data_IF_756825554451
#
_entry.id   IF_756825554451
#
_cell.length_a   1.000
_cell.length_b   1.000
_cell.length_c   1.000
_cell.angle_alpha   90.00
_cell.angle_beta   90.00
_cell.angle_gamma   90.00
#
_symmetry.space_group_name_H-M   'P 1'
#
loop_
_entity.id
_entity.type
_entity.pdbx_description
1 polymer ?
#
# COMPACT_ATOMS: atom_id res chain seq x y z
N UNK A 1 12.02 6.70 32.74
CA UNK A 1 11.04 5.99 31.37
C UNK A 1 12.01 6.38 29.95
N UNK A 2 12.47 6.45 29.46
CA UNK A 2 12.83 7.00 28.05
C UNK A 2 12.05 6.83 27.13
N UNK A 3 11.36 8.09 26.18
CA UNK A 3 10.13 7.95 25.25
C UNK A 3 10.74 6.97 23.98
N UNK A 4 9.58 6.31 23.82
CA UNK A 4 10.12 5.58 22.47
C UNK A 4 9.95 6.39 21.39
N UNK A 5 10.46 6.25 20.14
CA UNK A 5 10.60 7.56 19.32
C UNK A 5 10.52 6.52 17.81
N UNK A 6 9.83 7.35 17.18
CA UNK A 6 9.31 6.92 15.52
C UNK A 6 9.61 7.07 14.73
N UNK A 7 10.31 7.14 13.35
CA UNK A 7 10.23 8.01 12.21
C UNK A 7 9.59 6.85 10.91
N UNK A 8 8.40 7.51 10.49
CA UNK A 8 7.51 7.35 9.79
C UNK A 8 7.65 7.89 8.52
N UNK A 9 8.35 7.11 7.45
CA UNK A 9 8.39 7.81 6.29
C UNK A 9 7.60 8.11 4.88
N UNK A 10 7.21 8.81 4.13
CA UNK A 10 6.33 9.15 3.05
C UNK A 10 7.05 8.93 1.85
N UNK A 11 7.20 8.17 1.16
CA UNK A 11 7.64 7.88 -0.20
C UNK A 11 7.29 9.11 -1.55
N UNK A 12 7.92 10.14 -1.39
CA UNK A 12 7.82 11.36 -1.91
C UNK A 12 8.70 11.47 -3.72
N UNK A 13 8.51 10.51 -3.95
CA UNK A 13 8.75 10.34 -5.72
C UNK A 13 8.00 11.15 -6.50
N UNK A 14 6.57 10.82 -6.15
CA UNK A 14 5.37 11.45 -7.20
C UNK A 14 4.57 11.16 -6.13
N UNK A 15 3.46 11.95 -6.18
CA UNK A 15 1.90 11.63 -4.99
C UNK A 15 1.38 12.23 -3.94
N UNK A 16 0.55 12.27 -3.40
CA UNK A 16 0.05 13.08 -1.98
C UNK A 16 0.54 12.66 -0.92
N UNK A 17 2.30 12.68 -1.02
CA UNK A 17 2.49 12.62 -0.03
C UNK A 17 2.78 13.66 1.31
N UNK A 18 2.36 14.82 0.92
CA UNK A 18 2.12 15.52 2.42
C UNK A 18 0.64 15.52 2.75
N UNK A 19 -0.12 15.19 2.32
CA UNK A 19 -1.31 14.95 2.25
C UNK A 19 -1.15 13.85 3.90
N UNK A 20 -0.79 13.10 3.56
CA UNK A 20 -0.32 11.71 4.22
C UNK A 20 0.30 12.14 5.72
N UNK A 21 1.66 13.20 5.74
CA UNK A 21 2.46 13.47 6.76
C UNK A 21 1.37 14.15 7.45
N UNK A 22 0.29 15.30 6.99
CA UNK A 22 -0.04 15.97 8.06
C UNK A 22 -1.05 15.30 8.85
N UNK A 23 -2.02 13.85 8.36
CA UNK A 23 -2.70 13.34 9.28
C UNK A 23 -2.09 12.64 10.26
N UNK A 24 -0.80 11.89 9.95
CA UNK A 24 0.16 11.64 10.58
C UNK A 24 0.36 12.50 11.83
N UNK A 25 0.91 13.65 11.86
CA UNK A 25 1.21 14.62 12.69
C UNK A 25 -0.62 14.45 13.37
N UNK A 26 -1.15 14.89 13.21
CA UNK A 26 -2.69 14.86 13.77
C UNK A 26 -3.20 13.58 14.21
N UNK A 27 -3.11 12.25 13.34
CA UNK A 27 -3.15 11.26 14.33
C UNK A 27 -2.16 10.61 15.28
N UNK A 28 -1.39 11.55 15.82
CA UNK A 28 0.14 10.91 16.55
C UNK A 28 -0.08 12.58 17.64
N UNK A 29 -1.28 13.75 17.45
CA UNK A 29 -0.45 14.70 18.28
C UNK A 29 -0.93 14.34 20.17
N UNK A 30 -2.20 13.23 20.52
CA UNK A 30 -2.17 12.72 21.53
C UNK A 30 -1.56 11.38 21.73
N UNK A 31 -0.74 11.01 21.07
CA UNK A 31 0.21 10.10 21.49
C UNK A 31 1.37 9.81 22.68
N UNK A 32 1.67 8.71 23.45
CA UNK A 32 2.91 9.16 24.63
C UNK A 32 4.41 9.32 24.18
N UNK A 33 4.49 8.51 22.65
CA UNK A 33 5.29 8.50 21.93
C UNK A 33 5.87 9.59 21.09
N UNK A 34 6.84 9.49 20.83
CA UNK A 34 7.17 10.75 19.33
C UNK A 34 7.43 10.09 18.42
N UNK A 35 6.53 11.01 17.08
CA UNK A 35 6.52 11.01 16.11
C UNK A 35 7.59 11.18 14.84
N UNK A 36 8.56 11.36 14.24
CA UNK A 36 8.69 11.95 12.78
C UNK A 36 8.63 11.57 11.92
N UNK A 37 8.17 12.86 11.01
CA UNK A 37 7.44 12.18 9.85
C UNK A 37 8.28 12.92 8.59
N UNK A 38 8.88 11.86 7.76
CA UNK A 38 10.15 12.22 6.68
C UNK A 38 9.75 12.17 5.76
N UNK A 39 9.49 12.94 4.35
CA UNK A 39 9.55 12.91 3.43
C UNK A 39 10.83 11.75 2.61
N UNK A 40 10.28 10.87 2.09
CA UNK A 40 11.71 9.92 1.27
C UNK A 40 11.73 10.23 -0.10
N UNK A 41 13.26 10.63 -0.67
CA UNK A 41 13.23 10.56 -1.68
C UNK A 41 14.73 9.84 -2.09
N UNK A 42 15.65 9.58 -1.31
CA UNK A 42 16.80 9.17 -1.30
C UNK A 42 16.83 7.90 -0.46
N UNK A 43 17.90 7.06 -0.29
CA UNK A 43 18.07 6.10 0.14
C UNK A 43 18.69 5.61 1.39
N UNK A 44 19.17 7.59 2.15
CA UNK A 44 19.52 8.31 3.06
C UNK A 44 18.45 8.51 3.90
N UNK A 45 17.66 8.81 3.83
CA UNK A 45 15.99 9.19 4.10
C UNK A 45 15.42 7.95 3.98
N UNK A 46 15.77 6.75 3.76
CA UNK A 46 14.50 5.45 3.58
C UNK A 46 15.26 4.72 4.92
N UNK A 47 16.71 4.54 5.09
CA UNK A 47 17.30 3.74 5.79
C UNK A 47 16.82 4.22 7.51
N UNK A 48 16.58 5.90 7.63
CA UNK A 48 16.32 6.02 8.90
C UNK A 48 14.95 5.79 9.32
N UNK A 49 14.04 5.41 8.57
CA UNK A 49 12.44 4.99 8.34
C UNK A 49 12.57 3.42 9.48
N UNK A 50 11.39 3.68 10.41
CA UNK A 50 10.93 2.27 10.98
C UNK A 50 9.70 2.07 10.41
N UNK A 51 8.88 2.87 9.47
CA UNK A 51 8.02 2.95 8.97
C UNK A 51 7.75 2.87 7.64
N UNK A 52 7.31 3.02 6.54
CA UNK A 52 7.31 3.17 5.21
C UNK A 52 5.77 3.78 4.79
N UNK A 53 5.27 4.66 4.20
CA UNK A 53 3.80 4.59 3.39
C UNK A 53 4.38 5.20 2.12
N UNK A 54 3.72 4.25 1.33
CA UNK A 54 3.82 4.42 -0.33
C UNK A 54 2.64 5.28 -0.81
N UNK A 55 2.62 6.17 -1.10
CA UNK A 55 1.64 7.29 -1.32
C UNK A 55 0.47 6.85 -2.52
N UNK A 56 -0.83 7.38 -2.81
CA UNK A 56 -1.58 7.52 -4.07
C UNK A 56 -0.48 8.80 -5.42
N UNK A 57 -1.50 8.42 -6.51
CA UNK A 57 -0.70 8.93 -7.28
C UNK A 57 -0.55 8.27 -8.62
N UNK A 58 0.66 8.27 -9.47
CA UNK A 58 0.69 7.52 -10.91
C UNK A 58 1.60 6.43 -10.42
N UNK A 59 1.17 5.40 -10.22
CA UNK A 59 2.24 4.00 -10.12
C UNK A 59 3.38 4.07 -11.14
N UNK A 60 2.83 4.06 -12.48
CA UNK A 60 4.27 4.11 -13.20
C UNK A 60 5.29 5.01 -13.61
N UNK A 61 4.79 6.33 -13.33
CA UNK A 61 5.86 7.40 -13.12
C UNK A 61 6.94 6.82 -11.80
N UNK A 62 5.84 6.83 -10.59
CA UNK A 62 6.99 6.65 -9.49
C UNK A 62 7.58 5.14 -9.80
N UNK A 63 7.26 4.35 -10.26
CA UNK A 63 8.17 2.95 -10.61
C UNK A 63 9.54 3.55 -11.25
N UNK A 64 9.46 4.23 -12.98
CA UNK A 64 10.16 4.97 -13.55
C UNK A 64 11.35 5.90 -12.93
N UNK A 65 10.61 6.56 -12.06
CA UNK A 65 11.34 7.84 -10.80
C UNK A 65 12.05 7.23 -10.47
N UNK A 66 11.86 5.84 -9.50
CA UNK A 66 12.47 4.59 -8.39
C UNK A 66 13.48 4.08 -9.20
N UNK A 67 13.69 3.52 -10.63
CA UNK A 67 14.17 3.10 -11.28
C UNK A 67 15.56 3.95 -11.53
N UNK A 68 15.43 5.50 -11.76
CA UNK A 68 16.00 5.98 -12.74
C UNK A 68 16.97 6.89 -11.33
N UNK A 69 16.30 6.69 -10.21
CA UNK A 69 17.12 7.45 -8.71
C UNK A 69 17.69 6.52 -8.35
N UNK A 70 17.65 5.23 -8.23
CA UNK A 70 18.39 4.24 -7.94
C UNK A 70 17.31 3.61 -6.59
N UNK A 71 16.18 3.94 -6.78
CA UNK A 71 15.32 3.68 -5.40
C UNK A 71 14.80 2.20 -5.12
N UNK A 72 14.62 1.98 -6.38
CA UNK A 72 14.20 -0.01 -6.16
C UNK A 72 14.38 -0.49 -5.21
N UNK A 73 15.90 -0.72 -5.04
CA UNK A 73 16.89 -1.77 -4.58
C UNK A 73 16.85 -1.59 -2.68
N UNK A 74 17.11 -0.01 -2.79
CA UNK A 74 16.65 0.13 -1.37
C UNK A 74 15.25 -0.15 -0.90
N UNK A 75 14.10 0.34 -1.93
CA UNK A 75 12.62 0.08 -1.21
C UNK A 75 12.56 -1.61 -1.38
N UNK A 76 12.95 -2.42 -1.86
CA UNK A 76 13.36 -4.21 -1.75
C UNK A 76 13.72 -4.43 -0.43
N UNK A 77 14.80 -3.98 -0.05
CA UNK A 77 15.99 -3.84 1.03
C UNK A 77 14.67 -3.69 2.04
N UNK A 78 13.96 -2.16 2.47
CA UNK A 78 13.54 -2.09 3.18
C UNK A 78 12.45 -3.45 3.44
N UNK A 79 11.65 -3.73 2.51
CA UNK A 79 10.43 -4.38 1.89
C UNK A 79 10.88 -6.29 3.64
N UNK A 80 12.15 -6.19 2.66
CA UNK A 80 12.75 -7.50 3.18
C UNK A 80 13.40 -7.22 4.98
N UNK A 81 13.59 -6.37 5.19
CA UNK A 81 13.85 -5.50 6.62
C UNK A 81 12.32 -6.11 7.88
N UNK A 82 11.17 -6.52 7.20
CA UNK A 82 9.79 -6.96 7.69
C UNK A 82 9.72 -5.48 8.30
N UNK A 83 10.30 -4.33 8.53
CA UNK A 83 9.62 -3.18 8.43
C UNK A 83 7.91 -2.76 8.15
N UNK A 84 7.12 -2.68 9.35
CA UNK A 84 6.14 -1.73 8.69
C UNK A 84 6.01 -1.06 6.92
N UNK A 85 5.20 -1.63 5.91
CA UNK A 85 4.68 -0.89 4.84
C UNK A 85 3.26 -0.79 4.73
N UNK A 86 2.63 0.94 3.99
CA UNK A 86 1.10 0.47 3.79
C UNK A 86 1.67 1.47 2.29
N UNK A 87 0.58 0.87 1.59
CA UNK A 87 0.40 1.28 0.02
C UNK A 87 -0.64 1.67 -0.19
N UNK A 88 -0.90 3.20 -0.65
CA UNK A 88 -2.78 3.94 -0.73
C UNK A 88 -2.22 3.75 -2.21
N UNK A 89 -3.65 3.33 -2.82
CA UNK A 89 -3.72 3.42 -4.44
C UNK A 89 -2.52 3.13 -5.47
N UNK A 90 -1.97 3.83 -5.58
CA UNK A 90 -0.85 3.81 -6.39
C UNK A 90 0.25 3.07 -5.60
N UNK A 91 0.42 3.06 -4.44
CA UNK A 91 0.93 2.44 -3.53
C UNK A 91 0.96 0.82 -3.74
N UNK A 92 -0.33 0.89 -3.31
CA UNK A 92 -1.23 -0.28 -3.80
C UNK A 92 -0.57 -1.69 -4.84
N UNK A 93 -0.79 -0.53 -5.83
CA UNK A 93 -0.09 -1.36 -7.22
C UNK A 93 1.04 -1.80 -7.43
N UNK A 94 2.07 -0.48 -6.50
CA UNK A 94 3.31 -0.77 -6.56
C UNK A 94 4.11 -1.95 -5.69
N UNK A 95 3.47 -1.96 -4.69
CA UNK A 95 3.45 -2.92 -3.60
C UNK A 95 3.01 -4.35 -4.21
N UNK A 96 2.38 -4.66 -4.98
CA UNK A 96 1.51 -5.64 -5.05
C UNK A 96 2.87 -6.74 -6.13
N UNK A 97 2.86 -7.73 -6.38
CA UNK A 97 3.37 -8.90 -6.79
C UNK A 97 2.92 -9.23 -8.03
N UNK A 98 2.05 -9.04 -8.70
CA UNK A 98 1.18 -9.08 -9.87
C UNK A 98 0.36 -7.60 -10.41
N UNK A 99 0.69 -6.83 -11.36
CA UNK A 99 -0.15 -5.78 -12.13
C UNK A 99 -0.66 -6.36 -13.50
N UNK A 100 -2.00 -6.39 -13.46
CA UNK A 100 -3.05 -6.41 -14.49
C UNK A 100 -3.07 -5.05 -15.19
N UNK A 101 -2.92 -5.60 -17.02
CA UNK A 101 -2.86 -3.42 -17.46
C UNK A 101 -1.88 -2.90 -16.88
N UNK A 102 -0.66 -3.40 -16.70
CA UNK A 102 0.60 -2.31 -16.14
C UNK A 102 0.76 -1.63 -17.60
N UNK A 103 1.86 0.04 -17.27
CA UNK A 103 2.69 0.31 -18.50
C UNK A 103 3.80 -0.23 -18.57
N UNK A 104 4.34 -0.55 -20.17
CA UNK A 104 5.73 -0.90 -20.54
C UNK A 104 6.47 -0.30 -19.47
N UNK A 105 7.73 -1.04 -18.97
CA UNK A 105 8.66 -0.65 -18.54
C UNK A 105 7.75 -0.20 -16.69
N UNK A 106 7.50 -0.63 -16.79
CA UNK A 106 6.65 -0.10 -14.76
C UNK A 106 6.89 -1.69 -14.38
N UNK A 107 7.72 -1.31 -12.86
CA UNK A 107 8.39 -2.35 -12.05
C UNK A 107 6.77 -2.35 -11.20
N UNK A 108 7.54 -3.58 -10.76
CA UNK A 108 6.16 -4.28 -9.42
C UNK A 108 7.47 -4.44 -7.99
N UNK A 109 7.60 -4.45 -6.76
CA UNK A 109 8.08 -4.41 -5.77
C UNK A 109 7.88 -5.71 -5.25
N UNK A 110 6.53 -6.28 -5.20
CA UNK A 110 6.45 -7.56 -4.73
C UNK A 110 6.28 -7.97 -2.86
N UNK A 111 5.83 -6.74 -2.44
CA UNK A 111 5.99 -7.06 -0.84
C UNK A 111 4.81 -7.79 -0.55
N UNK A 112 3.45 -7.43 -1.21
CA UNK A 112 2.33 -8.39 -0.84
C UNK A 112 2.08 -9.34 -1.98
N UNK A 113 1.33 -10.41 -1.69
CA UNK A 113 1.48 -11.69 -2.60
C UNK A 113 -0.28 -11.80 -3.39
N UNK A 114 -0.22 -10.41 -3.90
CA UNK A 114 -1.81 -9.98 -4.82
C UNK A 114 -1.50 -10.20 -6.05
N UNK A 115 -2.24 -10.26 -6.84
CA UNK A 115 -2.52 -9.13 -8.18
C UNK A 115 -3.59 -8.53 -8.10
N UNK A 116 -3.08 -7.32 -8.47
CA UNK A 116 -3.80 -6.38 -8.79
C UNK A 116 -4.00 -5.95 -10.09
N UNK A 117 -5.51 -5.50 -10.64
CA UNK A 117 -6.16 -4.58 -11.72
C UNK A 117 -6.15 -3.27 -11.89
N UNK A 118 -5.47 -2.68 -12.13
CA UNK A 118 -5.41 -0.95 -12.51
C UNK A 118 -6.45 -0.37 -13.16
N UNK A 119 -6.73 1.00 -12.97
CA UNK A 119 -8.45 1.29 -13.15
C UNK A 119 -9.49 0.47 -13.71
N UNK A 120 -10.37 -0.31 -12.54
CA UNK A 120 -11.04 -1.79 -12.54
C UNK A 120 -12.14 -1.43 -12.28
N UNK A 121 -12.77 0.15 -12.30
CA UNK A 121 -13.99 0.80 -11.48
C UNK A 121 -15.03 1.03 -12.93
N UNK A 122 -14.15 1.48 -13.92
CA UNK A 122 -14.89 1.74 -15.35
C UNK A 122 -14.61 2.94 -16.05
N UNK A 123 -15.05 3.49 -17.11
CA UNK A 123 -14.43 4.69 -17.31
C UNK A 123 -16.05 5.43 -17.10
N UNK A 124 -17.20 5.12 -16.57
CA UNK A 124 -18.42 5.79 -15.66
C UNK A 124 -18.24 6.52 -14.18
N UNK A 125 -16.98 5.61 -13.57
CA UNK A 125 -17.15 5.59 -12.01
C UNK A 125 -15.49 5.60 -11.46
N UNK A 126 -14.69 6.34 -12.68
CA UNK A 126 -13.17 6.65 -12.18
C UNK A 126 -13.05 7.44 -11.36
N UNK A 127 -14.04 8.27 -10.69
CA UNK A 127 -13.68 8.89 -9.21
C UNK A 127 -14.82 8.83 -8.56
N UNK A 128 -14.96 8.38 -7.32
CA UNK A 128 -16.37 8.67 -6.16
C UNK A 128 -15.57 8.72 -4.77
N UNK A 129 -16.58 9.26 -3.96
CA UNK A 129 -16.76 9.34 -2.33
C UNK A 129 -17.99 8.19 -2.17
N UNK A 130 -17.32 7.12 -1.08
CA UNK A 130 -18.60 6.32 0.06
C UNK A 130 -18.01 6.28 1.14
N UNK A 131 -18.85 6.58 1.67
CA UNK A 131 -18.84 6.03 3.43
C UNK A 131 -18.81 4.67 3.53
N UNK A 132 -17.96 4.15 4.36
CA UNK A 132 -17.70 2.74 4.37
C UNK A 132 -17.06 2.67 5.95
N UNK A 133 -18.23 1.34 6.16
CA UNK A 133 -17.47 0.58 7.60
C UNK A 133 -16.31 -0.25 7.59
N UNK A 134 -15.60 0.32 8.29
CA UNK A 134 -14.11 -0.39 8.73
C UNK A 134 -14.22 -1.27 10.00
N UNK A 135 -15.16 -0.92 11.00
CA UNK A 135 -15.07 -1.09 12.07
C UNK A 135 -14.63 -2.27 12.41
N UNK A 136 -14.89 -4.07 11.65
CA UNK A 136 -14.51 -4.72 11.28
C UNK A 136 -12.83 -5.13 11.69
N UNK A 137 -12.23 -3.96 11.10
CA UNK A 137 -10.71 -4.32 11.81
C UNK A 137 -10.55 -2.94 12.20
N UNK A 138 -10.85 -1.47 11.84
CA UNK A 138 -10.31 -0.62 13.13
C UNK A 138 -11.28 -0.24 13.73
N UNK A 139 -10.92 -0.35 15.14
CA UNK A 139 -12.42 0.09 16.30
C UNK A 139 -13.00 1.80 16.25
N UNK A 140 -14.16 1.53 15.84
CA UNK A 140 -14.69 2.95 16.36
C UNK A 140 -14.47 3.82 14.60
N UNK A 141 -13.92 2.84 13.45
CA UNK A 141 -14.43 3.94 12.03
C UNK A 141 -15.44 2.65 11.22
N UNK A 142 -16.75 3.01 11.67
CA UNK A 142 -18.07 2.75 11.29
C UNK A 142 -18.60 3.50 10.11
N UNK A 143 -17.83 4.63 10.01
CA UNK A 143 -18.17 5.91 9.09
C UNK A 143 -17.59 6.29 8.52
N UNK A 144 -16.46 6.00 7.57
CA UNK A 144 -15.12 6.72 6.87
C UNK A 144 -15.77 7.17 5.46
N UNK A 145 -15.32 8.08 5.08
CA UNK A 145 -14.95 8.70 3.81
C UNK A 145 -14.24 8.15 3.15
N UNK A 146 -14.37 7.00 2.35
CA UNK A 146 -13.24 6.43 1.35
C UNK A 146 -13.75 6.69 -0.28
N UNK A 147 -12.27 7.55 -0.39
CA UNK A 147 -12.64 8.16 -1.70
C UNK A 147 -11.20 7.57 -2.55
N UNK A 148 -12.40 6.82 -3.68
CA UNK A 148 -11.45 6.14 -4.34
C UNK A 148 -11.22 7.37 -5.98
N UNK A 149 -10.05 7.26 -6.35
CA UNK A 149 -9.73 7.80 -8.08
C UNK A 149 -9.03 7.15 -8.60
N UNK A 150 -9.76 6.52 -9.83
CA UNK A 150 -9.42 5.58 -10.10
C UNK A 150 -8.80 4.28 -10.10
N UNK A 151 -9.18 4.32 -8.87
CA UNK A 151 -8.45 2.99 -7.84
C UNK A 151 -8.38 1.73 -9.17
N UNK A 152 -7.38 0.79 -8.31
CA UNK A 152 -7.03 -0.43 -8.57
C UNK A 152 -8.05 -1.50 -8.05
N UNK A 153 -7.63 -2.33 -8.22
CA UNK A 153 -8.42 -3.30 -7.20
C UNK A 153 -7.50 -4.72 -7.07
N UNK A 154 -7.36 -5.42 -5.94
CA UNK A 154 -7.21 -6.88 -5.61
C UNK A 154 -8.28 -7.85 -6.61
N UNK A 155 -7.07 -8.64 -7.90
CA UNK A 155 -8.07 -9.18 -8.55
C UNK A 155 -7.91 -10.70 -7.87
N UNK A 156 -6.40 -11.18 -7.56
CA UNK A 156 -5.96 -12.26 -6.87
C UNK A 156 -5.40 -12.22 -5.63
N UNK A 157 -5.89 -13.08 -4.54
CA UNK A 157 -4.74 -13.55 -3.86
C UNK A 157 -3.50 -14.60 -4.20
N UNK A 158 -2.15 -14.46 -4.12
CA UNK A 158 -1.56 -15.58 -5.17
C UNK A 158 -1.29 -16.04 -4.11
N UNK A 159 -0.53 -17.64 -4.16
CA UNK A 159 0.12 -18.11 -3.63
C UNK A 159 1.59 -17.69 -2.80
N UNK A 160 1.39 -17.66 -1.44
CA UNK A 160 2.99 -17.09 -0.56
C UNK A 160 4.39 -17.89 -1.06
N UNK A 161 4.13 -19.20 -0.91
CA UNK A 161 5.33 -20.36 -1.99
C UNK A 161 5.01 -20.37 -3.19
N UNK A 162 6.10 -20.37 -3.68
CA UNK A 162 6.72 -20.58 -5.70
C UNK A 162 6.72 -21.93 -5.44
N UNK A 163 5.35 -23.22 -5.69
CA UNK A 163 5.75 -24.33 -6.30
C UNK A 163 5.69 -23.96 -7.72
N UNK A 164 6.84 -24.47 -8.21
CA UNK A 164 6.83 -24.70 -10.30
C UNK A 164 6.12 -25.72 -10.79
N UNK A 165 4.91 -26.14 -9.85
CA UNK A 165 3.70 -27.29 -10.76
C UNK A 165 2.62 -26.56 -10.56
N UNK A 166 2.48 -25.01 -10.05
CA UNK A 166 1.48 -23.61 -10.70
C UNK A 166 1.52 -23.37 -11.77
N UNK A 167 2.53 -24.13 -12.68
CA UNK A 167 1.91 -24.12 -13.52
C UNK A 167 0.74 -24.18 -15.02
N UNK A 168 -0.23 -23.43 -14.90
CA UNK A 168 -1.69 -23.33 -15.82
C UNK A 168 -2.27 -23.94 -14.79
N UNK A 169 -3.34 -23.67 -13.89
CA UNK A 169 -4.30 -24.10 -13.39
C UNK A 169 -5.11 -22.51 -14.36
N UNK A 170 -6.28 -22.90 -15.66
CA UNK A 170 -6.96 -22.12 -16.35
C UNK A 170 -7.72 -20.68 -15.64
N UNK A 171 -6.81 -19.96 -16.02
CA UNK A 171 -7.23 -18.38 -15.50
C UNK A 171 -7.94 -18.11 -17.38
N UNK A 172 -9.56 -17.74 -16.90
CA UNK A 172 -10.30 -17.27 -17.71
C UNK A 172 -9.50 -16.37 -18.63
N UNK A 173 -9.43 -16.28 -20.04
CA UNK A 173 -8.47 -15.89 -21.26
C UNK A 173 -8.87 -14.44 -20.67
N UNK A 174 -8.07 -13.89 -19.85
CA UNK A 174 -8.09 -11.66 -19.90
C UNK A 174 -6.74 -12.00 -20.46
N UNK A 175 -6.55 -11.38 -21.70
CA UNK A 175 -5.14 -11.63 -22.43
C UNK A 175 -4.78 -9.85 -21.90
N UNK A 176 -5.21 -9.55 -20.96
CA UNK A 176 -4.32 -8.50 -20.57
C UNK A 176 -3.00 -8.32 -20.39
N UNK A 177 -1.40 -7.46 -20.37
CA UNK A 177 -0.72 -7.92 -20.17
C UNK A 177 -0.44 -7.29 -19.02
N UNK A 178 -0.14 -8.67 -17.83
CA UNK A 178 0.59 -9.03 -16.43
C UNK A 178 1.97 -8.85 -16.19
N UNK A 179 2.64 -7.68 -15.35
CA UNK A 179 3.97 -7.63 -15.03
C UNK A 179 3.88 -7.61 -13.62
N UNK A 180 5.03 -8.82 -13.18
CA UNK A 180 5.04 -9.42 -12.49
C UNK A 180 6.47 -9.11 -11.21
N UNK A 181 6.75 -8.82 -10.43
CA UNK A 181 7.85 -8.30 -9.63
C UNK A 181 9.07 -9.85 -9.55
N UNK A 182 9.81 -8.88 -10.08
CA UNK A 182 11.12 -9.57 -10.25
C UNK A 182 11.76 -9.96 -8.99
N UNK A 183 10.82 -9.50 -7.65
CA UNK A 183 11.91 -9.36 -6.89
C UNK A 183 10.96 -11.13 -5.89
N UNK A 184 11.95 -11.31 -5.17
CA UNK A 184 11.19 -12.82 -4.08
C UNK A 184 10.25 -12.17 -3.09
N UNK A 185 9.12 -13.07 -3.07
CA UNK A 185 8.23 -13.12 -1.78
C UNK A 185 8.84 -13.76 -0.69
N UNK A 186 9.21 -12.52 0.30
CA UNK A 186 9.86 -13.06 1.68
C UNK A 186 8.94 -13.08 2.38
N UNK A 187 7.66 -12.42 2.46
CA UNK A 187 6.28 -11.83 3.32
C UNK A 187 5.85 -13.93 3.70
N UNK A 188 5.85 -14.39 5.04
CA UNK A 188 5.41 -16.18 4.92
C UNK A 188 3.84 -16.05 5.71
N UNK A 189 3.72 -14.59 5.87
CA UNK A 189 2.29 -14.20 6.92
C UNK A 189 0.89 -14.70 5.60
N UNK A 190 -0.07 -14.79 5.75
CA UNK A 190 -1.68 -14.96 4.81
C UNK A 190 -1.34 -13.87 4.63
N UNK A 191 -1.95 -13.44 3.60
CA UNK A 191 -3.03 -12.72 2.91
C UNK A 191 -4.41 -12.43 3.35
N UNK A 192 -4.64 -11.67 4.28
CA UNK A 192 -5.92 -11.01 5.06
C UNK A 192 -6.54 -10.01 3.53
N UNK A 193 -7.72 -10.41 3.53
CA UNK A 193 -9.05 -9.54 2.70
C UNK A 193 -9.54 -8.78 4.18
N UNK A 194 -9.35 -7.45 3.95
CA UNK A 194 -9.64 -6.85 5.49
C UNK A 194 -10.96 -6.29 4.71
N UNK A 195 -11.36 -5.51 3.70
CA UNK A 195 -12.49 -4.56 3.11
C UNK A 195 -12.78 -5.39 1.76
N UNK A 196 -14.19 -5.54 1.43
CA UNK A 196 -14.72 -6.29 0.21
C UNK A 196 -16.53 -5.12 -0.46
N UNK A 197 -15.97 -4.55 -1.03
CA UNK A 197 -17.62 -3.90 -1.49
C UNK A 197 -18.52 -4.83 -1.84
N UNK A 198 -19.53 -3.96 -1.67
CA UNK A 198 -20.84 -4.93 -1.96
C UNK A 198 -21.07 -5.85 -3.67
N UNK A 199 -20.14 -4.80 -4.39
CA UNK A 199 -20.07 -5.41 -5.71
C UNK A 199 -18.92 -6.51 -5.76
N UNK A 200 -18.55 -7.31 -4.55
CA UNK A 200 -17.07 -7.63 -4.98
C UNK A 200 -15.86 -7.08 -4.72
N UNK A 201 -15.90 -6.21 -5.07
CA UNK A 201 -14.17 -5.65 -5.11
C UNK A 201 -13.76 -5.55 -4.11
N UNK A 202 -12.79 -5.82 -3.89
CA UNK A 202 -11.88 -5.83 -2.88
C UNK A 202 -10.42 -4.91 -2.72
N UNK A 203 -10.68 -3.91 -1.75
CA UNK A 203 -10.07 -2.31 -1.88
C UNK A 203 -9.32 -2.51 -0.51
N UNK A 204 -9.22 -3.17 0.43
CA UNK A 204 -8.04 -3.21 1.68
C UNK A 204 -7.57 -4.44 1.93
N UNK A 205 -6.48 -5.08 2.04
CA UNK A 205 -5.50 -6.24 1.91
C UNK A 205 -4.85 -6.10 3.22
N UNK A 206 -4.23 -7.18 4.24
CA UNK A 206 -2.78 -6.88 4.92
C UNK A 206 -2.24 -8.20 4.62
N UNK A 207 -0.93 -8.13 4.45
CA UNK A 207 0.29 -9.51 4.87
C UNK A 207 1.00 -9.12 5.58
N UNK A 208 0.73 -9.66 7.20
CA UNK A 208 1.78 -9.17 8.09
C UNK A 208 2.21 -8.00 8.72
N UNK A 209 3.22 -7.43 8.03
CA UNK A 209 3.53 -6.32 8.57
C UNK A 209 3.18 -5.17 7.22
N UNK A 210 2.15 -5.48 6.17
CA UNK A 210 2.24 -5.36 5.14
C UNK A 210 0.80 -4.76 4.89
N UNK A 211 0.22 -3.09 4.81
CA UNK A 211 -0.78 -3.07 4.46
C UNK A 211 -1.25 -2.52 3.01
N UNK A 212 -2.21 -2.47 2.56
CA UNK A 212 -2.49 -1.83 1.56
C UNK A 212 -3.85 -1.53 1.59
N UNK A 213 -4.38 -0.36 0.30
CA UNK A 213 -5.63 -0.15 0.55
C UNK A 213 -5.88 0.61 -1.41
N UNK A 214 -6.99 0.99 -2.03
CA UNK A 214 -7.08 1.25 -3.27
C UNK A 214 -7.71 2.60 -3.17
N UNK A 215 -8.17 3.27 -2.06
CA UNK A 215 -8.58 4.15 -2.09
C UNK A 215 -7.84 5.25 -1.19
N UNK A 216 -8.40 6.87 -0.84
CA UNK A 216 -7.08 7.97 -0.86
C UNK A 216 -7.26 7.97 0.43
N UNK A 217 -7.00 7.39 2.23
CA UNK A 217 -7.72 8.13 3.02
C UNK A 217 -6.43 9.25 3.33
N UNK A 218 -5.79 9.39 2.56
CA UNK A 218 -5.24 10.97 3.02
C UNK A 218 -5.97 12.22 2.16
N UNK A 219 -6.94 12.06 1.35
CA UNK A 219 -7.72 12.71 0.94
C UNK A 219 -9.06 13.17 1.22
N UNK A 220 -9.00 12.64 2.77
CA UNK A 220 -10.11 12.47 3.90
C UNK A 220 -10.04 13.86 5.05
N UNK A 221 -10.14 14.32 5.55
CA UNK A 221 -10.17 15.25 6.77
C UNK A 221 -9.88 14.31 8.18
N UNK A 222 -9.80 12.66 7.89
CA UNK A 222 -10.17 11.79 9.07
C UNK A 222 -8.93 10.67 8.32
N UNK A 223 -8.19 11.01 10.00
CA UNK A 223 -7.19 10.45 10.44
C UNK A 223 -6.90 9.31 11.22
N UNK A 224 -8.12 8.68 11.01
CA UNK A 224 -8.55 7.28 12.16
C UNK A 224 -7.39 6.14 10.99
N UNK A 225 -7.85 5.61 9.45
CA UNK A 225 -7.08 5.14 9.15
C UNK A 225 -5.08 5.34 9.70
N UNK A 226 -4.65 6.42 9.68
CA UNK A 226 -3.13 6.70 9.95
C UNK A 226 -3.14 6.64 11.46
N UNK A 227 -3.97 6.87 12.78
CA UNK A 227 -4.12 6.57 14.07
C UNK A 227 -4.04 5.10 13.52
N UNK A 228 -4.95 4.26 13.54
CA UNK A 228 -4.42 2.54 13.09
C UNK A 228 -3.23 2.28 12.78
N UNK A 229 -2.83 2.98 11.54
CA UNK A 229 -1.75 2.18 10.75
C UNK A 229 -0.43 2.39 12.26
N UNK A 230 -0.75 3.65 12.69
CA UNK A 230 0.43 3.91 13.76
C UNK A 230 0.57 2.81 14.81
N UNK A 231 -0.82 2.92 15.36
CA UNK A 231 -1.19 1.73 16.90
C UNK A 231 -1.00 0.41 16.57
N UNK A 232 -1.16 0.16 15.33
CA UNK A 232 -1.40 -1.46 14.60
C UNK A 232 -0.09 -2.03 14.46
N UNK A 233 0.65 -1.20 13.45
CA UNK A 233 1.99 -1.54 12.42
C UNK A 233 3.55 -1.20 13.24
N UNK A 234 3.25 -0.08 13.69
CA UNK A 234 4.67 0.93 14.12
C UNK A 234 4.97 0.87 15.33
N UNK A 235 3.54 1.18 16.06
CA UNK A 235 4.00 1.20 17.93
C UNK A 235 2.98 0.15 18.68
N UNK A 236 3.17 -0.96 17.75
CA UNK A 236 2.36 -2.30 18.50
C UNK A 236 3.22 -2.87 19.22
N UNK A 237 3.03 -2.80 20.65
CA UNK A 237 4.00 -3.57 21.58
C UNK A 237 3.57 -4.08 22.47
#
# INVERSE_FOLDING_TARGET
>A
MTVKQYTVGVLSLQGAFKEHIDLFKLATESQHEKFHFLEVKTPQQLLRCDALVIPGGESTSMSLIAERTKMIQPLVDFIHSGKPLWGTCAGLIFLSREIVNGRPNQKALGAIDIQVKRNAFGRQLDSFESMLDFSGFIEAVDQFPAIFIRAPVISKVLPTEYNEEYITMKLVDDQSPIIRSENESVNKSKVELLYTLDNGLVVAARQGNVLVTSFHPELSDDCRFHRWFIQEFVAST
#
